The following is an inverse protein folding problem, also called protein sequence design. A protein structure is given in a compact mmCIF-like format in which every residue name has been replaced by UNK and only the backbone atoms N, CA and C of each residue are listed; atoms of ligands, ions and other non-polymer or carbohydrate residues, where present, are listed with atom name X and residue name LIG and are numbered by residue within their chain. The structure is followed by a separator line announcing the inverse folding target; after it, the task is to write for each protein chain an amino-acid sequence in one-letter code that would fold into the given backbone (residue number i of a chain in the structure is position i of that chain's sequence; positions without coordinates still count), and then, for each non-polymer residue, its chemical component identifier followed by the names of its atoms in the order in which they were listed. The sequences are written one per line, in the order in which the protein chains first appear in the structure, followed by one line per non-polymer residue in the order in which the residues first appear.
data_IF_249082587646
#
_entry.id   IF_249082587646
#
_cell.length_a   1.000
_cell.length_b   1.000
_cell.length_c   1.000
_cell.angle_alpha   90.00
_cell.angle_beta   90.00
_cell.angle_gamma   90.00
#
_symmetry.space_group_name_H-M   'P 1'
#
loop_
_entity.id
_entity.type
_entity.pdbx_description
1 polymer ?
#
# COMPACT_ATOMS: atom_id res chain seq x y z
N UNK A 1 5.46 27.39 9.40
CA UNK A 1 5.24 26.72 10.66
C UNK A 1 3.68 26.22 10.07
N UNK A 2 2.87 27.11 10.36
CA UNK A 2 1.14 26.58 10.22
C UNK A 2 0.94 26.02 9.37
N UNK A 3 1.61 26.20 7.98
CA UNK A 3 1.28 25.65 6.70
C UNK A 3 1.96 24.04 6.51
N UNK A 4 3.05 23.58 6.97
CA UNK A 4 3.51 22.36 6.92
C UNK A 4 2.57 21.60 8.34
N UNK A 5 1.80 22.06 9.37
CA UNK A 5 1.33 21.17 9.98
C UNK A 5 -0.26 20.97 9.51
N UNK A 6 -0.69 21.82 8.34
CA UNK A 6 -1.86 21.50 7.75
C UNK A 6 -2.07 20.46 6.84
N UNK A 7 -0.39 20.45 6.07
CA UNK A 7 -0.25 19.40 4.94
C UNK A 7 -0.33 18.10 6.27
N UNK A 8 0.66 17.65 6.75
CA UNK A 8 0.81 16.77 7.95
C UNK A 8 -0.36 16.34 8.71
N UNK A 9 -1.25 17.26 8.67
CA UNK A 9 -2.77 16.61 9.13
C UNK A 9 -3.45 15.73 7.70
N UNK A 10 -3.11 16.12 6.59
CA UNK A 10 -3.86 15.95 5.12
C UNK A 10 -3.34 14.31 5.42
N UNK A 11 -2.14 13.83 5.66
CA UNK A 11 -1.24 12.95 5.39
C UNK A 11 -1.70 11.88 6.33
N UNK A 12 -1.72 12.31 7.74
CA UNK A 12 -2.66 11.07 8.87
C UNK A 12 -4.09 10.86 7.96
N UNK A 13 -4.87 11.69 7.88
CA UNK A 13 -6.35 11.66 6.95
C UNK A 13 -6.10 10.08 6.26
N UNK A 14 -5.11 10.68 4.68
CA UNK A 14 -4.76 9.84 3.96
C UNK A 14 -4.82 8.42 4.67
N UNK A 15 -3.52 7.95 5.55
CA UNK A 15 -3.45 7.00 5.89
C UNK A 15 -4.56 6.17 6.90
N UNK A 16 -5.08 7.10 7.28
CA UNK A 16 -6.66 6.55 8.18
C UNK A 16 -7.30 5.82 7.49
N UNK A 17 -7.70 6.80 6.23
CA UNK A 17 -9.04 6.60 5.11
C UNK A 17 -8.37 5.62 4.30
N UNK A 18 -7.04 4.91 4.22
CA UNK A 18 -6.25 3.86 3.29
C UNK A 18 -6.53 2.34 4.62
N UNK A 19 -6.62 2.87 6.06
CA UNK A 19 -6.17 2.45 6.78
C UNK A 19 -7.76 0.92 6.99
N UNK A 20 -8.81 2.23 6.93
CA UNK A 20 -10.61 2.03 6.96
C UNK A 20 -10.63 0.88 5.55
N UNK A 21 -9.49 0.87 4.54
CA UNK A 21 -9.87 0.70 3.10
C UNK A 21 -9.89 -1.19 3.01
N UNK A 22 -8.97 -2.01 3.75
CA UNK A 22 -8.79 -3.40 4.05
C UNK A 22 -10.45 -3.83 4.53
N UNK A 23 -10.95 -3.27 5.43
CA UNK A 23 -12.25 -3.96 5.97
C UNK A 23 -13.04 -3.34 4.69
N UNK A 24 -13.45 -2.47 4.27
CA UNK A 24 -14.97 -1.53 3.82
C UNK A 24 -14.36 -2.50 2.20
N UNK A 25 -13.19 -3.00 1.68
CA UNK A 25 -12.76 -3.70 0.40
C UNK A 25 -13.76 -5.06 0.63
N UNK A 26 -13.06 -5.62 1.49
CA UNK A 26 -13.39 -6.97 2.43
C UNK A 26 -15.03 -6.94 2.29
N UNK A 27 -15.58 -5.58 3.03
CA UNK A 27 -17.09 -5.68 3.42
C UNK A 27 -17.80 -5.77 1.97
N UNK A 28 -17.42 -4.59 0.62
CA UNK A 28 -17.86 -4.68 -0.74
C UNK A 28 -17.81 -6.02 -1.45
N UNK A 29 -16.77 -6.78 -1.11
CA UNK A 29 -16.82 -8.18 -1.77
C UNK A 29 -17.47 -9.61 -1.34
N UNK A 30 -17.85 -9.24 0.18
CA UNK A 30 -18.87 -10.06 0.53
C UNK A 30 -19.98 -10.13 -0.05
N UNK A 31 -20.53 -8.45 -0.66
CA UNK A 31 -21.74 -8.04 -0.75
C UNK A 31 -21.76 -8.55 -2.41
N UNK A 32 -21.02 -7.66 -2.85
CA UNK A 32 -21.53 -7.37 -4.28
C UNK A 32 -20.54 -8.71 -5.64
N UNK A 33 -19.63 -9.98 -4.71
CA UNK A 33 -18.81 -10.64 -5.11
C UNK A 33 -17.58 -9.88 -5.34
N UNK A 34 -16.41 -10.77 -5.46
CA UNK A 34 -14.62 -10.50 -5.33
C UNK A 34 -14.23 -9.61 -6.43
N UNK A 35 -15.19 -9.92 -8.21
CA UNK A 35 -14.62 -9.37 -8.91
C UNK A 35 -15.78 -8.20 -9.17
N UNK A 36 -17.01 -8.23 -9.09
CA UNK A 36 -17.62 -6.87 -9.81
C UNK A 36 -17.85 -6.12 -7.90
N UNK A 37 -17.56 -6.50 -6.98
CA UNK A 37 -17.41 -5.64 -5.85
C UNK A 37 -15.78 -4.94 -6.39
N UNK A 38 -14.84 -5.39 -6.83
CA UNK A 38 -13.42 -4.95 -6.43
C UNK A 38 -14.24 -3.58 -8.27
N UNK A 39 -13.89 -3.77 -9.01
CA UNK A 39 -14.78 -3.60 -10.37
C UNK A 39 -16.23 -2.06 -9.93
N UNK A 40 -17.22 -2.38 -8.96
CA UNK A 40 -17.49 -0.90 -8.87
C UNK A 40 -16.69 -0.08 -8.00
N UNK A 41 -16.24 -0.59 -6.97
CA UNK A 41 -15.11 0.41 -6.07
C UNK A 41 -14.09 1.15 -6.69
N UNK A 42 -13.48 0.61 -7.41
CA UNK A 42 -12.40 1.35 -8.51
C UNK A 42 -13.42 2.39 -9.48
N UNK A 43 -14.50 2.27 -9.91
CA UNK A 43 -15.25 2.94 -10.63
C UNK A 43 -15.66 4.34 -9.69
N UNK A 44 -16.31 3.77 -8.57
CA UNK A 44 -16.82 5.14 -7.78
C UNK A 44 -15.20 5.75 -7.42
N UNK A 45 -14.08 5.04 -6.85
CA UNK A 45 -13.02 5.98 -6.49
C UNK A 45 -12.49 6.78 -7.91
N UNK A 46 -12.73 5.90 -9.12
CA UNK A 46 -12.20 7.04 -10.50
C UNK A 46 -12.66 8.00 -10.39
N UNK A 47 -14.59 8.10 -10.64
CA UNK A 47 -15.33 8.63 -10.39
C UNK A 47 -15.06 10.51 -9.34
N UNK A 48 -14.67 9.88 -7.80
CA UNK A 48 -14.59 10.76 -7.07
C UNK A 48 -13.44 11.64 -7.48
N UNK A 49 -11.92 10.61 -8.01
CA UNK A 49 -10.69 11.33 -8.47
C UNK A 49 -10.87 12.26 -9.43
N UNK A 50 -11.76 11.70 -10.76
CA UNK A 50 -12.01 12.65 -11.63
C UNK A 50 -12.44 14.10 -11.04
N UNK A 51 -13.69 13.87 -10.06
CA UNK A 51 -13.98 15.25 -9.55
C UNK A 51 -13.07 16.24 -8.76
N UNK A 52 -12.22 15.51 -8.31
CA UNK A 52 -11.08 16.13 -7.11
C UNK A 52 -10.59 16.88 -8.17
N UNK A 53 -9.62 16.10 -8.87
CA UNK A 53 -8.45 15.94 -9.76
C UNK A 53 -8.16 16.96 -11.15
N UNK A 54 -9.32 16.45 -12.10
CA UNK A 54 -9.79 16.34 -12.95
C UNK A 54 -8.99 15.11 -14.05
N UNK A 55 -9.75 15.18 -15.51
CA UNK A 55 -9.06 14.23 -16.20
C UNK A 55 -7.38 14.61 -16.68
N UNK A 56 -6.50 14.45 -16.20
CA UNK A 56 -5.19 14.61 -17.11
C UNK A 56 -5.04 14.15 -18.62
N UNK A 57 -4.46 15.47 -19.07
CA UNK A 57 -3.63 15.25 -20.51
C UNK A 57 -3.05 13.88 -20.77
N UNK A 58 -2.92 12.82 -21.44
CA UNK A 58 -2.60 11.70 -21.46
C UNK A 58 -1.23 12.31 -22.59
N UNK A 59 -1.26 13.28 -22.93
CA UNK A 59 0.78 13.76 -23.55
C UNK A 59 0.88 14.55 -22.69
N UNK A 60 1.00 14.58 -21.31
CA UNK A 60 1.47 15.02 -20.25
C UNK A 60 2.50 13.69 -19.94
N UNK A 61 2.47 12.85 -20.25
CA UNK A 61 3.37 11.68 -19.60
C UNK A 61 4.22 11.36 -20.50
N UNK A 62 5.10 10.24 -20.38
CA UNK A 62 6.19 9.51 -21.06
C UNK A 62 5.10 8.17 -21.39
N UNK A 63 5.35 8.15 -22.56
CA UNK A 63 4.82 6.04 -23.08
C UNK A 63 4.99 4.93 -22.24
N UNK A 64 6.47 5.21 -21.73
CA UNK A 64 7.06 4.39 -21.06
C UNK A 64 6.34 4.19 -19.74
N UNK A 65 5.89 5.73 -18.78
CA UNK A 65 5.51 5.64 -17.52
C UNK A 65 3.75 5.09 -17.88
N UNK A 66 3.06 5.72 -19.29
CA UNK A 66 1.76 4.95 -18.82
C UNK A 66 1.56 3.55 -19.12
N UNK A 67 2.50 3.12 -19.86
CA UNK A 67 2.47 1.76 -20.65
C UNK A 67 2.69 0.76 -19.37
N UNK A 68 3.98 0.72 -19.14
CA UNK A 68 4.66 -0.17 -17.86
C UNK A 68 4.60 0.37 -16.23
N UNK A 69 4.21 1.58 -16.23
CA UNK A 69 3.60 1.91 -14.92
C UNK A 69 1.90 1.87 -14.44
N UNK A 70 1.81 1.91 -15.59
CA UNK A 70 0.13 1.63 -15.49
C UNK A 70 -0.37 0.04 -15.70
N UNK A 71 0.41 -0.78 -16.39
CA UNK A 71 0.21 -2.21 -16.17
C UNK A 71 0.83 -2.64 -14.79
N UNK A 72 1.58 -2.14 -14.49
CA UNK A 72 2.23 -2.64 -12.94
C UNK A 72 1.19 -2.17 -11.69
N UNK A 73 0.88 -0.81 -11.85
CA UNK A 73 -0.05 -0.36 -10.89
C UNK A 73 -1.45 -1.28 -11.36
N UNK A 74 -2.14 -1.10 -12.25
CA UNK A 74 -3.23 -2.13 -12.72
C UNK A 74 -3.40 -3.23 -12.15
N UNK A 75 -2.12 -4.46 -12.23
CA UNK A 75 -2.15 -5.29 -11.60
C UNK A 75 -1.62 -6.02 -10.36
N UNK A 76 -1.37 -4.80 -9.98
CA UNK A 76 -0.82 -4.95 -8.41
C UNK A 76 -2.40 -4.66 -7.47
N UNK A 77 -2.96 -3.20 -8.02
CA UNK A 77 -4.33 -2.88 -7.84
C UNK A 77 -5.61 -4.33 -8.13
N UNK A 78 -5.29 -5.08 -8.81
CA UNK A 78 -6.16 -6.04 -9.07
C UNK A 78 -6.27 -7.49 -8.54
N UNK A 79 -4.28 -7.47 -8.12
CA UNK A 79 -3.95 -8.34 -7.21
C UNK A 79 -4.42 -8.55 -5.76
N UNK A 80 -4.17 -7.04 -5.57
CA UNK A 80 -4.53 -6.63 -3.83
C UNK A 80 -6.75 -6.51 -3.57
N UNK A 81 -7.11 -6.60 -4.69
CA UNK A 81 -8.79 -6.25 -4.49
C UNK A 81 -9.49 -7.98 -4.62
N UNK A 82 -8.38 -8.48 -5.34
CA UNK A 82 -8.90 -10.27 -5.69
C UNK A 82 -8.90 -10.98 -4.34
N UNK A 83 -7.07 -10.56 -3.90
CA UNK A 83 -6.99 -11.31 -2.66
C UNK A 83 -7.51 -10.89 -1.47
N UNK A 84 -7.83 -10.23 -1.19
CA UNK A 84 -8.87 -9.22 -0.58
C UNK A 84 -10.21 -10.07 -0.26
N UNK A 85 -10.99 -9.86 -1.94
CA UNK A 85 -11.94 -10.08 -2.07
C UNK A 85 -12.32 -12.08 -1.78
N UNK A 86 -11.47 -12.96 -2.86
CA UNK A 86 -11.36 -14.01 -3.09
C UNK A 86 -11.00 -14.91 -1.57
N UNK A 87 -10.48 -14.13 -0.42
CA UNK A 87 -10.04 -14.84 0.84
C UNK A 87 -11.50 -15.25 1.08
N UNK A 88 -10.80 -16.84 1.81
CA UNK A 88 -11.84 -17.76 2.39
C UNK A 88 -12.93 -17.28 3.72
N UNK A 89 -12.09 -16.54 4.40
CA UNK A 89 -12.62 -15.69 5.55
C UNK A 89 -12.21 -13.98 5.72
N UNK A 90 -12.54 -13.47 6.72
CA UNK A 90 -12.33 -11.88 7.29
C UNK A 90 -10.82 -12.07 7.71
N UNK A 91 -10.95 -13.19 8.14
CA UNK A 91 -9.13 -13.06 9.17
C UNK A 91 -8.13 -13.81 7.80
N UNK A 92 -8.17 -14.87 7.03
CA UNK A 92 -7.70 -14.75 6.37
C UNK A 92 -7.51 -13.35 5.07
N UNK A 93 -8.38 -12.70 4.65
CA UNK A 93 -8.69 -11.20 3.92
C UNK A 93 -7.79 -10.61 4.81
N UNK A 94 -7.25 -10.28 6.22
CA UNK A 94 -6.26 -9.58 7.16
C UNK A 94 -4.78 -10.19 7.05
N UNK A 95 -4.81 -11.51 6.58
CA UNK A 95 -3.60 -12.04 6.56
C UNK A 95 -2.94 -11.47 5.06
N UNK A 96 -3.80 -11.49 4.31
CA UNK A 96 -3.59 -11.20 2.85
C UNK A 96 -3.53 -9.76 3.04
N UNK A 97 -3.80 -8.60 3.91
CA UNK A 97 -3.20 -7.52 3.93
C UNK A 97 -1.54 -7.33 4.99
N UNK A 98 -1.52 -8.56 5.88
CA UNK A 98 -0.32 -8.67 6.03
C UNK A 98 1.16 -8.72 4.97
N UNK A 99 0.38 -9.74 4.25
CA UNK A 99 1.83 -10.01 3.41
C UNK A 99 1.77 -8.99 2.51
N UNK A 100 0.70 -7.96 1.89
CA UNK A 100 0.90 -7.15 1.15
C UNK A 100 1.58 -6.10 2.10
N UNK A 101 2.02 -5.75 2.94
CA UNK A 101 2.29 -4.72 4.04
C UNK A 101 4.00 -5.32 3.66
N UNK A 102 3.99 -6.35 3.06
CA UNK A 102 6.02 -6.24 3.05
C UNK A 102 6.58 -5.51 1.66
N UNK A 103 5.59 -4.66 1.00
CA UNK A 103 5.78 -4.13 -0.05
C UNK A 103 6.93 -2.56 -0.10
N UNK A 104 6.79 -1.94 1.71
CA UNK A 104 7.29 -1.21 1.90
C UNK A 104 9.46 -1.77 1.51
N UNK A 105 9.45 -2.87 2.80
CA UNK A 105 10.43 -3.58 2.62
C UNK A 105 11.18 -3.92 1.50
N UNK A 106 9.95 -4.14 0.48
CA UNK A 106 10.80 -4.84 -0.51
C UNK A 106 11.03 -3.79 -1.64
N UNK A 107 10.31 -2.64 -1.93
CA UNK A 107 10.56 -1.73 -2.57
C UNK A 107 12.40 -0.85 -1.61
N UNK A 108 12.48 -0.92 -0.75
CA UNK A 108 13.63 -0.41 -0.15
C UNK A 108 14.72 -1.88 -0.65
N UNK A 109 14.71 -3.01 -1.02
CA UNK A 109 15.30 -4.21 -0.80
C UNK A 109 15.89 -3.66 -2.51
N UNK A 110 14.49 -3.23 -3.51
CA UNK A 110 14.72 -3.09 -4.86
C UNK A 110 15.52 -2.13 -5.26
N UNK A 111 15.17 -1.22 -4.36
CA UNK A 111 16.27 0.60 -4.69
C UNK A 111 17.76 0.36 -4.31
N UNK A 112 18.08 -1.02 -3.10
CA UNK A 112 19.07 -1.01 -2.93
C UNK A 112 20.15 -1.66 -3.91
N UNK A 113 19.46 -3.14 -4.42
CA UNK A 113 20.12 -3.56 -5.35
C UNK A 113 20.22 -2.88 -6.71
N UNK A 114 19.39 -2.03 -7.28
CA UNK A 114 19.39 -1.11 -8.43
C UNK A 114 20.52 0.06 -8.05
N UNK A 115 20.87 0.16 -7.11
CA UNK A 115 21.66 1.09 -6.76
C UNK A 115 23.37 1.01 -6.42
N UNK A 116 24.40 1.50 -7.21
CA UNK A 116 25.67 1.18 -7.07
C UNK A 116 26.27 1.73 -5.80
N UNK A 117 25.35 2.71 -4.49
CA UNK A 117 25.52 2.81 -3.05
C UNK A 117 26.17 1.48 -2.60
N UNK A 118 27.39 1.68 -1.55
CA UNK A 118 26.81 0.30 -0.79
C UNK A 118 25.87 0.72 0.95
N UNK A 119 25.27 -1.10 0.54
CA UNK A 119 24.63 -0.94 0.91
C UNK A 119 25.05 -1.50 2.13
N UNK A 120 24.24 -0.69 3.79
CA UNK A 120 24.05 -1.05 4.58
C UNK A 120 23.88 -2.43 5.49
N UNK A 121 24.37 -3.44 5.70
CA UNK A 121 24.39 -4.91 6.14
C UNK A 121 23.13 -4.87 7.14
N UNK A 122 22.76 -4.09 7.86
CA UNK A 122 21.30 -3.72 8.66
C UNK A 122 19.98 -4.03 7.62
N UNK A 123 19.79 -3.78 6.39
CA UNK A 123 19.08 -3.70 5.71
C UNK A 123 18.53 -5.11 5.76
N UNK A 124 19.19 -6.23 5.72
CA UNK A 124 18.65 -7.78 5.54
C UNK A 124 18.60 -7.94 6.61
N UNK A 125 18.83 -8.38 7.75
CA UNK A 125 17.64 -8.35 9.25
C UNK A 125 16.89 -7.69 9.19
N UNK A 126 16.57 -6.40 8.64
CA UNK A 126 15.37 -5.80 8.66
C UNK A 126 14.44 -6.37 7.98
N UNK A 127 14.79 -6.95 6.34
CA UNK A 127 13.95 -7.50 5.45
C UNK A 127 13.12 -8.79 6.27
N UNK A 128 14.26 -9.87 6.90
CA UNK A 128 13.87 -11.16 7.50
C UNK A 128 12.99 -10.86 8.60
N UNK A 129 12.71 -10.09 9.30
CA UNK A 129 12.26 -9.42 10.71
C UNK A 129 10.89 -9.30 10.24
N UNK A 130 10.41 -8.42 8.40
CA UNK A 130 9.29 -8.30 8.31
C UNK A 130 8.70 -9.71 7.50
N UNK A 131 9.66 -10.35 6.98
CA UNK A 131 9.54 -11.31 6.82
C UNK A 131 8.97 -12.91 7.53
N UNK A 132 9.79 -12.38 8.28
CA UNK A 132 9.53 -13.42 10.00
C UNK A 132 8.16 -13.04 10.37
N UNK A 133 7.63 -11.50 10.26
CA UNK A 133 6.12 -11.07 11.25
C UNK A 133 5.21 -11.90 10.11
N UNK A 134 5.45 -11.86 8.82
CA UNK A 134 4.32 -12.16 8.33
C UNK A 134 3.81 -14.15 8.07
N UNK A 135 4.90 -14.67 8.20
CA UNK A 135 4.81 -15.76 8.36
C UNK A 135 4.37 -16.17 10.01
N UNK A 136 4.85 -15.16 11.43
CA UNK A 136 4.28 -15.86 12.66
C UNK A 136 3.18 -15.02 12.51
N UNK A 137 1.90 -14.56 11.60
CA UNK A 137 0.60 -13.60 11.45
C UNK A 137 0.00 -15.35 11.14
N UNK A 138 0.59 -16.50 9.94
CA UNK A 138 -0.15 -16.95 9.40
C UNK A 138 0.03 -18.37 9.97
N UNK A 139 0.98 -18.38 10.85
CA UNK A 139 1.07 -19.65 11.82
C UNK A 139 0.02 -20.04 12.98
N UNK A 140 -0.82 -18.96 13.02
CA UNK A 140 -1.52 -19.37 14.18
C UNK A 140 -1.18 -19.33 15.69
N UNK A 141 -2.17 -19.51 16.72
CA UNK A 141 -1.84 -19.24 18.35
C UNK A 141 -0.47 -20.30 18.81
N UNK A 142 -0.19 -21.77 17.85
CA UNK A 142 0.83 -22.67 18.45
C UNK A 142 1.64 -21.81 18.40
N UNK A 143 2.45 -20.90 17.50
CA UNK A 143 3.67 -20.14 17.39
C UNK A 143 4.01 -21.00 16.28
N UNK A 144 5.25 -20.21 15.60
CA UNK A 144 5.64 -20.72 14.79
C UNK A 144 5.99 -22.07 13.87
N UNK A 145 4.89 -22.64 12.99
CA UNK A 145 4.88 -23.99 12.41
C UNK A 145 4.64 -23.95 10.67
N UNK A 146 6.04 -24.44 10.09
CA UNK A 146 6.15 -24.56 9.22
C UNK A 146 4.79 -25.30 8.17
N UNK A 147 4.47 -26.42 8.65
CA UNK A 147 2.81 -27.32 8.52
C UNK A 147 2.32 -26.53 8.46
N UNK A 148 1.70 -25.77 9.70
CA UNK A 148 0.55 -24.89 9.57
C UNK A 148 0.20 -23.57 8.95
N UNK A 149 1.61 -22.71 8.63
CA UNK A 149 2.18 -22.05 7.29
C UNK A 149 1.66 -22.79 5.94
N UNK A 150 2.43 -24.02 5.73
CA UNK A 150 2.08 -24.47 4.46
C UNK A 150 0.19 -24.99 4.47
N UNK A 151 -0.12 -25.25 5.54
CA UNK A 151 -1.57 -25.78 5.58
C UNK A 151 -2.83 -24.77 5.13
N UNK A 152 -2.17 -23.55 6.01
CA UNK A 152 -3.02 -22.40 5.95
C UNK A 152 -2.54 -22.26 4.23
N UNK A 153 -2.03 -21.47 3.57
CA UNK A 153 -1.54 -21.07 1.91
C UNK A 153 -2.51 -22.10 1.36
N UNK A 154 -1.95 -23.30 1.39
CA UNK A 154 -2.51 -24.76 0.83
C UNK A 154 -4.33 -24.73 0.97
N UNK A 155 -5.22 -23.43 1.75
CA UNK A 155 -6.40 -23.43 1.56
C UNK A 155 -6.58 -22.57 0.64
N UNK A 156 -6.00 -21.93 0.25
CA UNK A 156 -6.20 -20.81 -0.75
C UNK A 156 -5.03 -20.21 -1.67
N UNK A 157 -4.51 -21.30 -2.03
CA UNK A 157 -2.77 -20.63 -2.99
C UNK A 157 -3.20 -19.53 -3.40
N UNK A 158 -4.15 -19.51 -4.38
CA UNK A 158 -4.44 -18.16 -5.45
C UNK A 158 -4.17 -16.78 -4.32
N UNK A 159 -5.18 -16.57 -3.56
CA UNK A 159 -5.18 -15.45 -2.73
C UNK A 159 -3.89 -15.07 -1.89
N UNK A 160 -3.15 -16.15 -1.71
CA UNK A 160 -1.76 -15.86 -0.83
C UNK A 160 -0.97 -16.06 -1.86
N UNK A 161 -0.52 -16.01 -3.41
CA UNK A 161 -0.08 -15.69 -4.27
C UNK A 161 -0.40 -14.36 -4.46
N UNK A 162 -1.66 -14.25 -5.02
CA UNK A 162 -1.82 -12.41 -5.39
C UNK A 162 -1.42 -11.52 -4.29
N UNK A 163 -1.69 -11.68 -2.95
CA UNK A 163 -1.28 -11.21 -1.92
C UNK A 163 0.56 -10.98 -1.96
N UNK A 164 1.35 -11.81 -2.15
CA UNK A 164 2.39 -11.40 -2.19
C UNK A 164 3.14 -11.20 -3.50
N UNK A 165 2.44 -11.52 -4.39
CA UNK A 165 2.73 -11.07 -5.52
C UNK A 165 2.72 -9.46 -5.66
N UNK A 166 1.71 -9.35 -5.80
CA UNK A 166 1.24 -8.06 -5.35
C UNK A 166 2.03 -7.29 -4.88
N UNK A 167 2.42 -7.55 -3.68
CA UNK A 167 3.63 -6.68 -3.08
C UNK A 167 4.74 -6.46 -3.84
N UNK A 168 5.38 -7.70 -4.18
CA UNK A 168 6.82 -7.21 -5.05
C UNK A 168 6.08 -6.49 -6.35
N UNK A 169 5.35 -6.52 -6.92
CA UNK A 169 4.82 -6.02 -8.10
C UNK A 169 4.85 -4.23 -7.79
N UNK A 170 4.17 -3.98 -6.39
CA UNK A 170 3.95 -2.28 -6.02
C UNK A 170 5.16 -1.74 -5.78
N UNK A 171 6.12 -2.81 -4.88
CA UNK A 171 7.24 -2.03 -5.20
C UNK A 171 8.29 -1.85 -6.05
N UNK A 172 8.26 -3.00 -7.30
CA UNK A 172 8.13 -2.39 -8.09
C UNK A 172 8.32 -1.45 -8.99
N UNK A 173 6.86 -1.27 -8.97
CA UNK A 173 6.16 -0.09 -9.45
C UNK A 173 6.87 1.29 -8.90
N UNK A 174 6.58 1.46 -7.50
CA UNK A 174 7.22 2.38 -6.79
C UNK A 174 9.08 2.94 -7.21
N UNK A 175 9.75 1.82 -7.27
CA UNK A 175 11.41 2.07 -8.14
C UNK A 175 11.07 2.50 -9.29
N UNK A 176 10.52 1.94 -10.44
CA UNK A 176 9.97 2.38 -11.35
C UNK A 176 9.87 3.65 -11.48
N UNK A 177 8.63 3.88 -11.12
CA UNK A 177 7.59 5.46 -11.13
C UNK A 177 8.40 6.66 -10.64
N UNK A 178 9.32 6.52 -9.61
CA UNK A 178 10.40 7.06 -8.93
C UNK A 178 11.38 7.69 -10.13
N UNK A 179 11.77 6.79 -11.07
CA UNK A 179 12.86 7.15 -11.85
C UNK A 179 11.86 7.56 -13.47
N UNK A 180 11.13 7.03 -13.98
CA UNK A 180 10.34 7.29 -14.65
C UNK A 180 8.98 8.35 -14.97
N UNK A 181 8.69 8.68 -14.15
CA UNK A 181 7.38 9.75 -13.86
C UNK A 181 8.04 10.89 -14.08
N UNK A 182 8.93 11.33 -13.54
CA UNK A 182 9.49 12.91 -13.21
C UNK A 182 8.71 13.91 -12.55
N UNK A 183 8.30 13.17 -11.55
CA UNK A 183 7.57 13.85 -10.41
C UNK A 183 5.83 14.33 -11.34
N UNK A 184 5.23 13.74 -12.47
CA UNK A 184 4.05 13.30 -12.59
C UNK A 184 3.33 12.22 -11.86
N UNK A 185 2.08 12.25 -12.07
CA UNK A 185 0.97 11.28 -11.37
C UNK A 185 -0.21 11.01 -12.51
N UNK A 186 -0.12 10.03 -13.02
CA UNK A 186 -1.22 9.75 -13.65
C UNK A 186 -2.36 8.55 -12.90
N UNK A 187 -2.97 9.11 -11.00
CA UNK A 187 -3.14 8.12 -10.81
C UNK A 187 -4.53 7.33 -11.58
N UNK A 188 -5.27 8.92 -11.50
CA UNK A 188 -6.73 8.87 -12.03
C UNK A 188 -6.58 8.49 -13.61
N UNK A 189 -5.98 7.82 -14.25
CA UNK A 189 -5.65 7.00 -15.60
C UNK A 189 -5.72 5.85 -15.31
N UNK A 190 -4.51 5.60 -14.21
CA UNK A 190 -4.16 4.22 -13.99
C UNK A 190 -5.31 3.85 -12.76
N UNK A 191 -6.36 4.13 -12.01
CA UNK A 191 -7.84 3.53 -11.61
C UNK A 191 -8.91 3.83 -12.64
N UNK A 192 -8.33 4.48 -13.66
CA UNK A 192 -9.84 4.30 -15.00
C UNK A 192 -9.46 3.12 -15.60
N UNK A 193 -8.31 2.47 -15.72
CA UNK A 193 -7.67 1.54 -16.18
C UNK A 193 -8.12 0.23 -15.42
N UNK A 194 -7.70 0.50 -14.03
CA UNK A 194 -8.05 -0.47 -12.89
C UNK A 194 -9.71 -1.41 -13.12
N UNK A 195 -10.54 0.26 -13.31
CA UNK A 195 -12.47 -0.42 -13.59
C UNK A 195 -12.45 -0.91 -14.66
N UNK A 196 -11.85 -0.84 -16.12
CA UNK A 196 -11.83 -1.17 -16.85
C UNK A 196 -11.75 -2.39 -17.13
N UNK A 197 -10.39 -2.92 -16.51
CA UNK A 197 -9.83 -3.95 -16.72
C UNK A 197 -10.80 -5.04 -15.66
N UNK A 198 -11.58 -4.24 -14.35
CA UNK A 198 -11.86 -5.48 -13.95
C UNK A 198 -13.35 -5.49 -14.37
N UNK A 199 -14.03 -4.60 -15.00
CA UNK A 199 -15.13 -4.81 -15.67
C UNK A 199 -14.95 -5.40 -16.86
N UNK A 200 -14.16 -5.64 -17.70
CA UNK A 200 -14.19 -6.79 -18.20
C UNK A 200 -14.16 -7.78 -17.85
N UNK A 201 -13.45 -8.31 -16.55
CA UNK A 201 -12.94 -9.90 -15.96
C UNK A 201 -14.44 -9.81 -15.64
N UNK A 202 -15.16 -8.96 -14.84
CA UNK A 202 -16.11 -9.57 -14.25
C UNK A 202 -17.37 -10.07 -15.80
N UNK A 203 -17.28 -9.35 -16.63
CA UNK A 203 -17.85 -9.56 -17.96
C UNK A 203 -17.56 -11.05 -18.09
N UNK A 204 -16.38 -11.63 -18.50
CA UNK A 204 -15.66 -12.58 -18.94
C UNK A 204 -15.64 -13.92 -17.38
N UNK A 205 -16.53 -13.14 -16.55
CA UNK A 205 -15.99 -14.61 -15.05
C UNK A 205 -18.04 -15.37 -15.25
N UNK A 206 -18.04 -16.35 -14.48
CA UNK A 206 -18.92 -16.86 -14.06
C UNK A 206 -19.39 -16.13 -12.96
N UNK A 207 -19.13 -15.22 -12.34
CA UNK A 207 -19.85 -14.52 -11.20
C UNK A 207 -21.02 -13.83 -11.54
N UNK A 208 -21.99 -14.72 -10.46
CA UNK A 208 -23.36 -13.66 -10.48
C UNK A 208 -23.64 -12.91 -10.42
N UNK A 209 -24.86 -12.48 -10.95
CA UNK A 209 -25.00 -10.67 -11.20
C UNK A 209 -25.22 -10.11 -9.71
N UNK A 210 -24.34 -9.31 -9.66
CA UNK A 210 -24.79 -8.47 -8.21
C UNK A 210 -26.01 -7.54 -7.38
N UNK A 211 -26.29 -7.78 -6.64
CA UNK A 211 -27.22 -7.42 -5.88
C UNK A 211 -26.76 -6.02 -5.30
N UNK A 212 -27.76 -4.93 -5.80
CA UNK A 212 -27.33 -3.69 -5.23
C UNK A 212 -28.32 -3.56 -3.61
N UNK A 213 -27.91 -4.07 -2.87
CA UNK A 213 -28.37 -3.29 -1.42
C UNK A 213 -28.03 -2.42 -1.16
N UNK A 214 -29.19 -1.66 -0.02
CA UNK A 214 -29.07 -0.57 0.80
C UNK A 214 -27.54 -0.34 1.24
N UNK A 215 -26.91 -1.14 2.07
CA UNK A 215 -25.87 -1.60 2.69
C UNK A 215 -24.97 -1.73 1.92
N UNK A 216 -25.09 -2.50 0.52
CA UNK A 216 -24.05 -2.71 -0.47
C UNK A 216 -23.49 -1.35 -1.18
N UNK A 217 -24.71 -0.80 -1.10
CA UNK A 217 -24.16 0.88 -1.87
C UNK A 217 -23.40 2.06 -0.88
N UNK A 218 -23.84 1.53 0.77
CA UNK A 218 -23.47 2.14 1.88
C UNK A 218 -21.86 1.98 2.15
N UNK A 219 -21.27 0.79 2.04
CA UNK A 219 -20.59 0.35 1.79
C UNK A 219 -18.95 0.45 0.60
N UNK A 220 -19.70 0.76 -0.40
CA UNK A 220 -19.18 0.75 -1.61
C UNK A 220 -19.02 2.07 -1.89
N UNK A 221 -19.99 3.29 -1.55
CA UNK A 221 -19.41 4.55 -1.41
C UNK A 221 -18.85 4.96 -0.09
N UNK A 222 -19.04 4.81 0.78
CA UNK A 222 -17.70 5.05 1.75
C UNK A 222 -15.98 4.23 1.31
N UNK A 223 -16.15 3.06 0.60
CA UNK A 223 -15.01 2.57 0.41
C UNK A 223 -14.37 3.46 -0.66
N UNK A 224 -15.16 3.65 -1.59
CA UNK A 224 -15.27 4.50 -2.66
C UNK A 224 -14.30 5.91 -2.36
N UNK A 225 -15.45 6.46 -1.35
CA UNK A 225 -14.52 7.89 -0.99
C UNK A 225 -13.18 7.51 -0.32
N UNK A 226 -12.91 6.57 0.95
CA UNK A 226 -11.98 6.39 1.24
C UNK A 226 -10.84 6.25 0.66
N UNK A 227 -10.66 5.69 -0.81
CA UNK A 227 -9.41 4.99 -1.46
C UNK A 227 -9.48 6.53 -2.31
N UNK A 228 -10.56 7.14 -2.91
CA UNK A 228 -10.48 8.29 -3.84
C UNK A 228 -9.85 9.57 -3.14
N UNK A 229 -10.39 9.54 -2.02
CA UNK A 229 -10.28 11.14 -0.94
C UNK A 229 -9.03 10.84 -0.31
N UNK A 230 -8.31 9.50 -0.01
CA UNK A 230 -6.93 9.13 0.86
C UNK A 230 -5.87 9.63 -0.65
N UNK A 231 -5.85 9.60 -1.62
CA UNK A 231 -5.19 9.75 -2.56
C UNK A 231 -5.01 11.05 -3.35
N UNK A 232 -6.02 11.44 -3.08
CA UNK A 232 -5.96 13.13 -2.85
C UNK A 232 -5.48 13.81 -1.92
N UNK A 233 -6.44 13.13 -1.00
CA UNK A 233 -5.73 14.08 0.41
C UNK A 233 -3.81 13.79 0.63
N UNK A 234 -3.30 12.66 0.48
CA UNK A 234 -2.38 12.47 0.04
C UNK A 234 -0.94 13.36 -0.54
N UNK A 235 -1.67 13.39 -1.86
CA UNK A 235 -1.10 13.54 -3.33
C UNK A 235 -1.03 15.59 -2.13
N UNK A 236 -1.78 16.29 -1.71
CA UNK A 236 -1.98 17.76 -1.60
C UNK A 236 -1.17 17.23 -0.01
N UNK A 237 -0.79 16.35 0.44
CA UNK A 237 0.15 16.66 1.75
C UNK A 237 1.63 16.30 1.21
N UNK A 238 1.59 15.62 0.12
CA UNK A 238 3.60 15.64 -0.23
C UNK A 238 3.74 16.91 -1.13
N UNK A 239 2.76 17.79 -1.46
CA UNK A 239 3.00 18.87 -2.04
C UNK A 239 3.70 20.08 -0.77
N UNK A 240 3.20 20.12 0.35
CA UNK A 240 3.23 20.84 1.16
C UNK A 240 3.83 20.34 3.07
N UNK A 241 3.81 19.30 3.04
CA UNK A 241 4.02 18.49 4.01
C UNK A 241 5.39 18.04 3.81
N UNK A 242 6.09 17.48 5.59
CA UNK A 242 7.29 17.02 5.95
C UNK A 242 7.43 15.58 5.29
N UNK A 243 7.85 15.40 4.55
CA UNK A 243 8.06 14.00 3.74
C UNK A 243 8.95 13.34 4.91
N UNK A 244 9.86 13.54 5.87
CA UNK A 244 10.48 12.46 6.85
C UNK A 244 9.12 11.58 7.18
N UNK A 245 8.21 13.38 8.40
CA UNK A 245 7.04 12.37 8.91
C UNK A 245 6.05 12.24 8.45
N UNK A 246 5.48 12.28 6.68
CA UNK A 246 4.57 11.53 6.12
C UNK A 246 5.36 10.16 5.93
N UNK A 247 6.44 9.97 5.74
CA UNK A 247 7.25 8.42 5.33
C UNK A 247 7.16 7.82 6.49
N UNK A 248 7.57 8.17 7.60
CA UNK A 248 7.59 7.41 8.98
C UNK A 248 5.86 7.14 9.23
N UNK A 249 4.84 8.14 9.37
CA UNK A 249 3.60 8.10 9.58
C UNK A 249 3.25 6.12 8.95
N UNK A 250 3.75 6.47 7.62
CA UNK A 250 3.25 5.33 6.24
C UNK A 250 3.42 4.37 7.01
N UNK A 251 4.14 4.10 7.68
CA UNK A 251 5.23 2.41 7.99
C UNK A 251 3.77 2.44 9.01
N UNK A 252 3.01 2.80 9.93
CA UNK A 252 2.32 2.64 10.40
C UNK A 252 1.02 1.43 10.28
N UNK A 253 0.66 1.85 9.28
CA UNK A 253 -0.20 1.94 7.94
C UNK A 253 -0.74 -0.08 8.45
N UNK A 254 0.61 -0.95 8.67
CA UNK A 254 -0.30 -2.16 9.13
C UNK A 254 -1.04 -2.17 10.23
N UNK A 255 -0.41 -1.55 11.25
CA UNK A 255 -0.84 -1.56 12.72
C UNK A 255 -2.30 -0.98 12.67
N UNK A 256 -2.47 0.06 12.29
CA UNK A 256 -3.42 0.98 12.36
C UNK A 256 -5.02 0.08 11.29
N UNK A 257 -4.25 -0.27 9.85
CA UNK A 257 -4.87 -1.17 9.41
C UNK A 257 -6.09 -2.05 9.64
N UNK A 258 -4.92 -2.93 10.61
CA UNK A 258 -5.21 -4.50 11.24
C UNK A 258 -6.23 -3.75 12.22
N UNK A 259 -6.27 -2.68 13.46
CA UNK A 259 -6.71 -2.43 14.04
C UNK A 259 -8.41 -1.86 13.72
N UNK A 260 -8.25 -1.19 13.02
CA UNK A 260 -9.33 -0.45 12.13
C UNK A 260 -10.25 -1.66 11.40
N UNK A 261 -9.68 -2.30 10.57
CA UNK A 261 -10.09 -3.62 10.22
C UNK A 261 -11.13 -4.60 10.95
N UNK A 262 -10.23 -4.97 12.26
CA UNK A 262 -10.38 -6.03 13.18
C UNK A 262 -11.77 -4.89 14.11
N UNK A 263 -12.13 -3.76 14.08
CA UNK A 263 -13.49 -3.34 14.49
C UNK A 263 -14.48 -3.35 13.34
N UNK A 264 -14.16 -3.32 12.42
CA UNK A 264 -14.80 -2.74 10.92
C UNK A 264 -15.81 -3.96 10.95
N UNK A 265 -14.57 -5.60 11.16
CA UNK A 265 -15.24 -6.54 10.38
C UNK A 265 -15.82 -7.24 11.65
N UNK A 266 -15.21 -6.85 12.77
CA UNK A 266 -16.15 -7.45 14.49
C UNK A 266 -15.02 -8.95 14.25
N UNK A 267 -13.78 -8.67 14.62
CA UNK A 267 -12.91 -9.70 14.15
C UNK A 267 -12.07 -9.48 15.68
N UNK A 268 -11.79 -10.50 16.83
CA UNK A 268 -10.86 -10.51 17.93
C UNK A 268 -9.89 -11.48 17.31
N UNK A 269 -8.65 -10.41 17.04
CA UNK A 269 -7.62 -10.77 16.95
C UNK A 269 -6.44 -11.63 17.82
N UNK A 270 -5.85 -12.78 17.33
CA UNK A 270 -5.19 -12.93 18.38
C UNK A 270 -3.51 -12.42 18.74
N UNK A 271 -3.21 -12.51 19.90
CA UNK A 271 -1.43 -11.87 20.45
C UNK A 271 -0.55 -11.87 19.29
N UNK A 272 -0.48 -13.62 19.14
CA UNK A 272 0.18 -13.88 18.05
C UNK A 272 0.43 -13.13 16.29
N UNK A 273 -1.27 -12.74 15.76
CA UNK A 273 -1.46 -12.27 14.74
C UNK A 273 -1.12 -10.48 15.09
N UNK A 274 -0.96 -9.94 16.18
CA UNK A 274 -0.49 -8.89 16.21
C UNK A 274 0.79 -8.44 16.47
N UNK A 275 1.56 -9.65 17.41
CA UNK A 275 3.17 -9.98 17.31
C UNK A 275 3.69 -9.63 15.56
N UNK A 276 2.96 -10.57 15.09
CA UNK A 276 3.25 -10.59 13.14
C UNK A 276 3.51 -9.25 12.63
N UNK A 277 2.14 -8.64 13.03
CA UNK A 277 1.56 -7.10 12.04
C UNK A 277 2.56 -5.88 12.98
N UNK A 278 3.45 -6.65 14.06
CA UNK A 278 4.01 -5.27 14.96
C UNK A 278 5.59 -5.39 14.27
N UNK A 279 6.21 -6.91 13.78
CA UNK A 279 7.36 -7.48 13.50
C UNK A 279 7.33 -7.22 11.96
N UNK A 280 6.38 -6.83 11.23
CA UNK A 280 6.28 -6.65 9.65
C UNK A 280 6.70 -4.76 9.76
N UNK A 281 5.81 -3.68 10.57
CA UNK A 281 6.23 -2.54 10.85
C UNK A 281 7.50 -2.38 11.13
N UNK A 282 7.98 -3.09 12.77
CA UNK A 282 9.01 -2.62 12.86
C UNK A 282 10.65 -2.99 11.87
N UNK A 283 10.23 -3.89 10.85
CA UNK A 283 11.02 -4.83 9.97
C UNK A 283 11.05 -2.91 9.12
N UNK A 284 10.04 -3.00 8.18
CA UNK A 284 9.84 -1.87 7.34
C UNK A 284 10.92 -0.88 8.15
N UNK A 285 10.24 -0.04 8.89
CA UNK A 285 10.44 0.86 9.53
C UNK A 285 12.14 0.65 10.00
N UNK A 286 12.62 -0.19 10.17
CA UNK A 286 13.89 -0.07 10.33
C UNK A 286 14.43 -0.36 8.83
N UNK A 287 14.47 -0.47 7.71
CA UNK A 287 15.00 -0.73 6.54
C UNK A 287 14.71 0.78 5.66
N UNK A 288 13.46 1.44 6.29
CA UNK A 288 13.69 2.46 5.87
C UNK A 288 14.36 3.66 7.08
N UNK A 289 15.21 3.50 7.94
CA UNK A 289 15.29 4.12 8.98
C UNK A 289 16.89 3.92 8.54
N UNK A 290 17.54 2.66 8.30
CA UNK A 290 19.07 2.10 7.58
C UNK A 290 19.52 2.76 6.07
N UNK A 291 18.65 2.88 5.81
CA UNK A 291 18.80 3.78 4.35
C UNK A 291 18.53 5.29 3.72
N UNK A 292 17.60 5.68 4.42
CA UNK A 292 17.44 6.77 4.88
C UNK A 292 18.82 7.59 4.52
N UNK A 293 19.18 9.06 3.59
CA UNK A 293 20.42 9.54 3.40
C UNK A 293 20.70 10.76 4.27
N UNK A 294 21.87 9.89 5.19
CA UNK A 294 22.52 11.29 6.74
C UNK A 294 22.49 12.64 5.70
N UNK A 295 21.58 13.54 5.98
CA UNK A 295 22.07 14.82 5.43
C UNK A 295 23.81 15.00 5.81
N UNK A 296 24.46 15.34 4.97
CA UNK A 296 25.90 15.57 4.90
C UNK A 296 25.96 16.50 6.27
N UNK A 297 26.61 16.28 7.23
CA UNK A 297 27.11 17.09 7.95
C UNK A 297 27.86 18.24 7.71
N UNK A 298 27.41 19.55 7.42
CA UNK A 298 28.00 20.60 7.01
C UNK A 298 28.97 20.95 7.80
N UNK A 299 30.33 20.03 7.75
CA UNK A 299 31.37 21.07 8.54
C UNK A 299 31.57 22.54 8.56
N UNK A 300 31.02 23.07 9.71
CA UNK A 300 32.01 24.46 9.25
C UNK A 300 33.29 24.26 9.64
N UNK A 301 33.69 24.49 8.30
CA UNK A 301 35.14 25.40 7.82
C UNK A 301 34.84 26.78 8.09
N UNK A 302 34.93 26.92 9.44
CA UNK A 302 35.05 27.77 10.50
C UNK A 302 36.80 28.43 10.18
N UNK A 303 37.06 29.50 10.01
CA UNK A 303 37.91 30.73 10.05
C UNK A 303 39.20 30.49 10.42
N UNK A 304 39.97 30.05 9.20
CA UNK A 304 41.41 30.28 9.72
C UNK A 304 41.99 30.71 8.02
N UNK A 305 41.77 32.27 8.21
CA UNK A 305 42.63 33.09 7.15
C UNK A 305 42.03 35.03 7.09
N UNK A 306 42.50 35.28 9.20
CA UNK A 306 42.77 36.33 9.13
C UNK A 306 43.62 36.64 10.23
N UNK A 307 44.93 36.42 9.40
CA UNK A 307 46.00 37.31 10.02
C UNK A 307 47.39 36.73 9.20
N UNK A 308 47.79 37.60 7.83
CA UNK A 308 49.32 38.17 7.68
C UNK A 308 49.00 38.82 6.39
N UNK A 309 49.21 40.21 6.86
CA UNK A 309 49.77 41.36 5.91
C UNK A 309 49.87 42.66 6.88
N UNK A 310 51.17 42.55 7.66
CA UNK A 310 51.36 44.11 7.70
C UNK A 310 52.41 44.41 6.73
#
# INVERSE_FOLDING_TARGET
VLKSHRHSCYGIAAILLWSCLIALSRSVSEQLGPIGGAASLYTVSSLLLVCVMGLPKLSRFSKSYLMIGGALFVCYEIFLALALGMANSRHQALEMAVINYLWPALTVLFAVLLSDKKINWLVYPSIVLAFFGVAWSISGDQGLSVEQIAANIATNPKTYSMAFFGAIIWAVYCNYTQRVAKGQNAIVLFFIATAITLWIKYALSDETGMVMTSSAAIDLVLAGACMGAGYALWNTAILGGNMVFLATMSYFTPIFATLLSSMILGLSLTMTFWQGVCMVTVGSLACWWVTRDKKPTVKASASKNVHSQS
#
